data_IF_683570909216
#
_entry.id   IF_683570909216
#
_cell.length_a   1.000
_cell.length_b   1.000
_cell.length_c   1.000
_cell.angle_alpha   90.00
_cell.angle_beta   90.00
_cell.angle_gamma   90.00
#
_symmetry.space_group_name_H-M   'P 1'
#
loop_
_entity.id
_entity.type
_entity.pdbx_description
1 polymer ?
#
# COMPACT_ATOMS: atom_id res chain seq x y z
N UNK A 1 -20.40 -33.06 -0.14
CA UNK A 1 -19.65 -31.71 -1.04
C UNK A 1 -21.17 -30.65 -1.66
N UNK A 2 -21.56 -29.67 -0.79
CA UNK A 2 -22.51 -29.48 -0.87
C UNK A 2 -22.69 -28.19 -2.31
N UNK A 3 -23.57 -28.34 -2.94
CA UNK A 3 -23.74 -27.22 -4.19
C UNK A 3 -23.12 -25.45 -3.74
N UNK A 4 -22.95 -24.95 -2.57
CA UNK A 4 -22.75 -23.97 -2.05
C UNK A 4 -21.06 -24.16 -2.08
N UNK A 5 -20.70 -25.26 -1.89
CA UNK A 5 -19.02 -25.21 -2.04
C UNK A 5 -18.86 -25.41 -3.48
N UNK A 6 -19.44 -25.90 -3.80
CA UNK A 6 -18.85 -25.63 -5.48
C UNK A 6 -18.88 -24.48 -6.34
N UNK A 7 -19.84 -24.21 -5.68
CA UNK A 7 -19.81 -22.35 -6.11
C UNK A 7 -18.78 -21.65 -5.81
N UNK A 8 -18.43 -21.67 -4.44
CA UNK A 8 -17.16 -21.47 -3.72
C UNK A 8 -15.82 -21.18 -4.57
N UNK A 9 -15.60 -22.56 -4.88
CA UNK A 9 -14.79 -22.98 -5.58
C UNK A 9 -14.64 -21.91 -7.06
N UNK A 10 -15.67 -22.34 -7.82
CA UNK A 10 -15.74 -21.43 -8.98
C UNK A 10 -15.39 -19.61 -8.44
N UNK A 11 -15.60 -19.08 -7.42
CA UNK A 11 -15.64 -17.98 -7.26
C UNK A 11 -13.57 -18.01 -6.74
N UNK A 12 -13.53 -18.88 -6.29
CA UNK A 12 -11.61 -19.35 -5.68
C UNK A 12 -10.73 -18.93 -7.49
N UNK A 13 -11.37 -19.89 -8.45
CA UNK A 13 -10.43 -19.70 -10.03
C UNK A 13 -10.79 -18.16 -10.23
N UNK A 14 -12.09 -17.94 -10.13
CA UNK A 14 -12.63 -16.46 -11.49
C UNK A 14 -11.93 -15.40 -10.19
N UNK A 15 -12.33 -15.13 -9.32
CA UNK A 15 -11.88 -14.15 -8.26
C UNK A 15 -10.84 -14.33 -7.43
N UNK A 16 -9.72 -14.67 -6.97
CA UNK A 16 -9.02 -15.39 -6.35
C UNK A 16 -8.68 -14.47 -5.23
N UNK A 17 -8.80 -12.88 -5.31
CA UNK A 17 -8.48 -12.11 -3.99
C UNK A 17 -9.76 -12.27 -3.41
N UNK A 18 -11.30 -12.65 -3.89
CA UNK A 18 -12.22 -13.03 -3.13
C UNK A 18 -12.51 -14.17 -2.65
N UNK A 19 -11.75 -15.28 -2.90
CA UNK A 19 -11.69 -16.48 -2.71
C UNK A 19 -10.86 -16.89 -1.18
N UNK A 20 -10.22 -15.26 -0.50
CA UNK A 20 -10.48 -15.47 0.83
C UNK A 20 -11.13 -15.25 1.61
N UNK A 21 -12.24 -14.69 1.22
CA UNK A 21 -13.42 -14.21 1.94
C UNK A 21 -14.77 -15.30 1.40
N UNK A 22 -14.73 -16.08 0.98
CA UNK A 22 -15.16 -17.00 0.03
C UNK A 22 -14.67 -18.62 1.25
N UNK A 23 -13.30 -18.49 1.58
CA UNK A 23 -12.86 -19.80 2.33
C UNK A 23 -13.55 -19.55 3.76
N UNK A 24 -13.38 -18.43 4.32
CA UNK A 24 -13.99 -18.02 5.51
C UNK A 24 -15.17 -18.67 5.74
N UNK A 25 -16.22 -18.48 4.86
CA UNK A 25 -17.43 -19.07 5.17
C UNK A 25 -17.24 -20.43 5.16
N UNK A 26 -16.30 -21.27 4.73
CA UNK A 26 -16.65 -22.90 4.80
C UNK A 26 -16.25 -23.63 5.87
N UNK A 27 -15.13 -22.65 6.63
CA UNK A 27 -14.30 -22.59 7.92
C UNK A 27 -14.91 -22.15 8.94
N UNK A 28 -16.13 -21.56 8.71
CA UNK A 28 -16.63 -21.10 9.92
C UNK A 28 -16.24 -19.54 10.24
N UNK A 29 -15.13 -19.07 9.91
CA UNK A 29 -15.00 -17.90 9.93
C UNK A 29 -15.88 -16.44 9.83
N UNK A 30 -15.69 -15.58 9.60
CA UNK A 30 -16.22 -13.93 9.95
C UNK A 30 -17.43 -14.04 8.84
N UNK A 31 -18.69 -13.45 9.15
CA UNK A 31 -20.19 -13.71 8.36
C UNK A 31 -19.50 -12.73 7.24
N UNK A 32 -19.09 -11.59 7.61
CA UNK A 32 -19.19 -10.38 6.80
C UNK A 32 -18.29 -10.56 5.03
N UNK A 33 -17.48 -11.28 5.11
CA UNK A 33 -17.08 -11.58 3.64
C UNK A 33 -17.80 -13.00 2.56
N UNK A 34 -18.30 -13.35 3.50
CA UNK A 34 -19.55 -14.40 2.33
C UNK A 34 -20.44 -13.56 2.49
N UNK A 35 -20.88 -12.47 2.69
CA UNK A 35 -22.20 -11.77 2.27
C UNK A 35 -22.13 -11.01 0.98
N UNK A 36 -21.11 -10.94 0.11
CA UNK A 36 -20.76 -10.56 -1.08
C UNK A 36 -20.93 -11.22 -2.00
N UNK A 37 -20.43 -12.51 -2.15
CA UNK A 37 -21.07 -14.12 -2.78
C UNK A 37 -22.79 -14.58 -2.72
N UNK A 38 -23.10 -14.30 -1.39
CA UNK A 38 -24.00 -15.05 -1.67
C UNK A 38 -25.63 -13.11 -1.71
N UNK A 39 -24.96 -12.42 -1.53
CA UNK A 39 -25.94 -11.06 -2.00
C UNK A 39 -25.53 -11.20 -3.34
N UNK A 40 -24.74 -11.28 -4.12
CA UNK A 40 -25.10 -11.33 -5.73
C UNK A 40 -25.02 -12.69 -6.33
N UNK A 41 -25.29 -13.46 -5.48
CA UNK A 41 -25.79 -14.65 -6.08
C UNK A 41 -27.52 -14.90 -6.04
N UNK A 42 -28.25 -14.36 -4.70
CA UNK A 42 -29.14 -13.45 -4.55
C UNK A 42 -29.86 -12.74 -5.87
N UNK A 43 -29.03 -11.59 -5.68
CA UNK A 43 -29.31 -10.94 -6.98
C UNK A 43 -29.34 -11.14 -8.17
N UNK A 44 -29.02 -12.41 -8.56
CA UNK A 44 -28.86 -12.75 -9.65
C UNK A 44 -29.96 -14.01 -10.22
N UNK A 45 -30.08 -14.52 -8.56
CA UNK A 45 -31.39 -15.63 -9.23
C UNK A 45 -32.43 -15.28 -8.67
N UNK A 46 -32.52 -13.79 -8.15
CA UNK A 46 -33.68 -13.24 -7.75
C UNK A 46 -34.91 -14.07 -6.82
N UNK A 47 -34.26 -14.87 -5.89
CA UNK A 47 -34.71 -15.99 -5.29
C UNK A 47 -34.62 -15.64 -3.77
N UNK A 48 -35.84 -15.13 -2.79
CA UNK A 48 -36.08 -15.03 -1.28
C UNK A 48 -35.48 -16.05 -0.49
N UNK A 49 -35.29 -17.04 -0.96
CA UNK A 49 -34.80 -18.12 0.12
C UNK A 49 -33.54 -18.21 0.86
N UNK A 50 -33.69 -18.38 1.85
CA UNK A 50 -32.59 -17.99 2.86
C UNK A 50 -31.87 -19.51 2.82
N UNK A 51 -31.80 -20.59 2.24
CA UNK A 51 -31.19 -21.63 1.87
C UNK A 51 -29.81 -21.06 0.94
N UNK A 52 -29.05 -20.81 0.90
CA UNK A 52 -27.81 -20.87 0.50
C UNK A 52 -27.60 -22.25 -0.86
N UNK A 53 -27.69 -23.28 -0.31
CA UNK A 53 -27.25 -24.35 -1.19
C UNK A 53 -28.09 -24.39 -2.78
N UNK A 54 -29.17 -23.93 -2.35
CA UNK A 54 -30.63 -23.83 -3.67
C UNK A 54 -30.03 -22.87 -4.35
N UNK A 55 -29.82 -21.48 -4.00
CA UNK A 55 -29.42 -20.19 -4.90
C UNK A 55 -27.87 -20.85 -5.52
N UNK A 56 -27.01 -21.42 -4.76
CA UNK A 56 -26.05 -22.27 -5.83
C UNK A 56 -26.48 -23.17 -6.53
N UNK A 57 -27.61 -24.14 -6.25
CA UNK A 57 -27.93 -24.72 -7.12
C UNK A 57 -28.54 -23.74 -8.28
N UNK A 58 -29.27 -23.33 -8.72
CA UNK A 58 -30.11 -22.46 -9.21
C UNK A 58 -28.74 -21.42 -10.35
N UNK A 59 -27.75 -21.68 -9.94
CA UNK A 59 -26.55 -20.93 -10.50
C UNK A 59 -25.47 -21.78 -11.18
N UNK A 60 -25.50 -22.72 -10.47
CA UNK A 60 -24.35 -23.99 -10.80
C UNK A 60 -25.18 -24.81 -12.33
N UNK A 61 -26.75 -24.44 -11.98
CA UNK A 61 -27.54 -25.53 -13.20
C UNK A 61 -27.65 -24.63 -14.47
N UNK A 62 -27.74 -23.16 -14.27
CA UNK A 62 -28.02 -22.93 -15.29
C UNK A 62 -26.09 -21.97 -16.21
N UNK A 63 -26.16 -22.11 -17.31
CA UNK A 63 -25.28 -22.00 -17.65
C UNK A 63 -24.91 -20.62 -17.65
N UNK A 64 -25.78 -19.74 -18.36
CA UNK A 64 -25.80 -18.23 -18.37
C UNK A 64 -25.77 -17.61 -17.26
N UNK A 65 -26.53 -17.82 -16.27
CA UNK A 65 -26.88 -17.04 -14.57
C UNK A 65 -24.94 -17.62 -14.55
N UNK A 66 -24.75 -18.84 -14.54
CA UNK A 66 -23.49 -18.60 -13.94
C UNK A 66 -22.22 -17.65 -14.45
N UNK A 67 -22.21 -17.66 -15.95
CA UNK A 67 -21.24 -16.98 -16.49
C UNK A 67 -22.05 -15.11 -16.29
N UNK A 68 -22.78 -14.70 -15.79
CA UNK A 68 -22.95 -13.49 -15.51
C UNK A 68 -22.59 -13.68 -13.80
N UNK A 69 -22.61 -14.21 -12.86
CA UNK A 69 -22.01 -14.59 -11.66
C UNK A 69 -20.53 -14.28 -11.80
N UNK A 70 -19.94 -15.37 -12.91
CA UNK A 70 -18.54 -14.85 -12.92
C UNK A 70 -18.02 -13.52 -13.50
N UNK A 71 -18.72 -13.25 -14.38
CA UNK A 71 -18.63 -11.59 -15.28
C UNK A 71 -18.81 -10.26 -13.69
N UNK A 72 -19.81 -10.09 -12.78
CA UNK A 72 -19.91 -9.74 -11.91
C UNK A 72 -18.30 -9.55 -10.68
N UNK A 73 -18.63 -10.53 -10.44
CA UNK A 73 -17.49 -10.64 -9.69
C UNK A 73 -15.79 -10.62 -10.20
N UNK A 74 -15.55 -10.89 -11.55
CA UNK A 74 -14.52 -10.00 -12.13
C UNK A 74 -14.25 -9.05 -12.05
N UNK A 75 -15.58 -8.09 -12.17
CA UNK A 75 -15.81 -6.92 -12.39
C UNK A 75 -15.85 -5.89 -11.00
N UNK A 76 -16.48 -6.86 -9.79
CA UNK A 76 -16.02 -5.95 -8.51
C UNK A 76 -14.56 -6.04 -8.38
N UNK A 77 -13.67 -7.20 -8.30
CA UNK A 77 -12.48 -7.38 -7.93
C UNK A 77 -11.55 -6.08 -8.67
N UNK A 78 -11.80 -6.06 -10.08
CA UNK A 78 -11.31 -5.00 -10.86
C UNK A 78 -11.60 -3.54 -10.21
N UNK A 79 -12.51 -3.26 -9.66
CA UNK A 79 -12.60 -2.31 -9.38
C UNK A 79 -11.98 -1.92 -7.69
N UNK A 80 -11.97 -3.04 -6.99
CA UNK A 80 -11.11 -3.05 -5.95
C UNK A 80 -9.97 -2.62 -6.18
N UNK A 81 -9.51 -3.29 -7.20
CA UNK A 81 -7.94 -3.31 -7.81
C UNK A 81 -7.86 -1.84 -8.17
N UNK A 82 -8.57 -1.20 -8.73
CA UNK A 82 -8.91 0.43 -9.28
C UNK A 82 -8.62 1.32 -8.07
N UNK A 83 -9.65 0.95 -7.36
CA UNK A 83 -9.23 1.74 -5.72
C UNK A 83 -8.17 1.24 -4.73
N UNK A 84 -7.45 0.47 -4.47
CA UNK A 84 -5.88 0.14 -4.14
C UNK A 84 -5.46 0.39 -5.09
N UNK A 85 -5.07 0.91 -6.31
CA UNK A 85 -4.45 1.19 -7.08
C UNK A 85 -4.39 2.93 -6.95
N UNK A 86 -5.55 3.51 -6.90
CA UNK A 86 -6.09 4.91 -6.76
C UNK A 86 -5.22 5.37 -5.79
N UNK A 87 -5.24 4.88 -4.47
CA UNK A 87 -4.93 4.61 -3.30
C UNK A 87 -3.32 4.87 -3.26
N UNK A 88 -2.75 3.86 -3.98
CA UNK A 88 -1.33 3.45 -3.68
C UNK A 88 -0.44 4.51 -4.69
N UNK A 89 -1.56 5.27 -6.11
CA UNK A 89 -0.65 6.25 -6.66
C UNK A 89 -1.13 7.70 -6.11
N UNK A 90 -2.05 8.00 -5.15
CA UNK A 90 -1.88 9.44 -4.19
C UNK A 90 -0.80 8.55 -3.42
N UNK A 91 -0.59 8.06 -2.92
CA UNK A 91 0.41 7.84 -1.77
C UNK A 91 2.05 7.88 -2.59
N UNK A 92 1.81 7.58 -3.57
CA UNK A 92 3.12 7.56 -4.64
C UNK A 92 3.64 8.96 -4.36
N UNK A 93 2.07 9.90 -5.07
CA UNK A 93 1.86 11.66 -5.22
C UNK A 93 2.54 12.16 -4.17
N UNK A 94 2.47 11.46 -2.92
CA UNK A 94 2.68 12.07 -1.53
C UNK A 94 3.73 11.82 -1.23
N UNK A 95 4.81 11.11 -2.09
CA UNK A 95 5.91 11.20 -1.50
C UNK A 95 7.04 12.36 -2.60
N UNK A 96 6.63 13.17 -2.20
CA UNK A 96 7.12 14.29 -3.42
C UNK A 96 7.21 14.80 -2.00
N UNK A 97 8.72 14.88 -1.55
CA UNK A 97 9.30 15.37 -0.04
C UNK A 97 8.23 16.26 0.90
N UNK A 98 8.19 15.76 1.76
CA UNK A 98 6.72 16.19 2.50
C UNK A 98 7.35 17.85 2.64
N UNK A 99 6.53 18.62 2.30
CA UNK A 99 7.02 20.30 2.85
C UNK A 99 7.14 20.52 3.84
N UNK A 100 6.98 19.85 4.96
CA UNK A 100 7.08 19.60 5.98
C UNK A 100 8.50 19.39 6.52
N UNK A 101 9.13 18.18 5.48
CA UNK A 101 10.68 18.06 6.46
C UNK A 101 11.26 19.18 5.52
N UNK A 102 10.93 20.09 4.50
CA UNK A 102 11.53 21.29 3.83
C UNK A 102 11.65 22.31 4.61
N UNK A 103 10.48 22.78 5.19
CA UNK A 103 10.62 23.80 6.58
C UNK A 103 10.71 23.72 7.38
N UNK A 104 10.70 22.53 8.06
CA UNK A 104 11.57 22.34 9.38
C UNK A 104 12.89 22.34 9.20
N UNK A 105 13.89 21.94 8.05
CA UNK A 105 15.27 21.91 7.95
C UNK A 105 15.20 23.11 7.13
N UNK A 106 15.00 24.36 6.93
CA UNK A 106 14.94 25.53 6.78
C UNK A 106 14.74 26.35 7.66
N UNK A 107 14.13 26.15 9.19
CA UNK A 107 13.73 26.97 10.37
C UNK A 107 15.19 26.24 10.99
N UNK A 108 15.36 25.14 10.96
CA UNK A 108 17.00 24.82 11.87
C UNK A 108 17.95 25.25 11.19
N UNK A 109 18.30 25.34 9.68
CA UNK A 109 19.68 25.58 9.03
C UNK A 109 19.68 27.66 9.20
N UNK A 110 18.12 28.15 8.69
CA UNK A 110 18.19 29.41 9.08
C UNK A 110 18.49 29.81 10.41
N UNK A 111 17.75 29.31 11.23
CA UNK A 111 18.42 29.54 13.12
C UNK A 111 19.34 29.55 13.71
N UNK A 112 20.18 28.04 12.83
CA UNK A 112 21.49 27.98 13.24
C UNK A 112 22.89 28.71 12.91
N UNK A 113 22.31 29.88 11.98
CA UNK A 113 22.96 30.95 10.72
C UNK A 113 22.68 31.84 12.08
N UNK A 114 21.68 32.29 12.06
CA UNK A 114 20.90 33.51 13.40
C UNK A 114 22.10 33.50 14.07
N UNK A 115 21.42 32.15 15.09
CA UNK A 115 22.54 32.27 16.59
C UNK A 115 23.86 32.29 16.37
N UNK A 116 24.20 32.05 14.92
CA UNK A 116 25.91 32.23 15.43
C UNK A 116 26.47 33.02 14.97
N UNK A 117 25.57 33.97 13.96
CA UNK A 117 25.88 35.12 13.89
C UNK A 117 25.75 36.27 14.91
N UNK A 118 24.74 35.87 16.07
CA UNK A 118 24.45 36.84 16.81
C UNK A 118 25.39 36.73 18.07
N UNK A 119 25.94 35.49 18.38
CA UNK A 119 27.23 35.33 19.13
C UNK A 119 28.42 35.66 18.25
N UNK A 120 28.61 35.73 17.12
CA UNK A 120 29.69 36.48 16.76
C UNK A 120 29.47 38.22 16.62
N UNK A 121 28.53 38.64 16.42
CA UNK A 121 28.25 40.34 16.76
C UNK A 121 28.00 40.97 18.19
N UNK A 122 27.30 40.13 19.11
CA UNK A 122 26.52 40.44 20.16
C UNK A 122 27.53 40.38 21.34
N UNK A 123 28.34 41.19 22.00
CA UNK A 123 28.79 40.87 23.20
C UNK A 123 27.98 40.42 24.15
N UNK A 124 27.64 39.07 24.49
CA UNK A 124 27.10 37.85 25.48
C UNK A 124 27.43 38.14 26.67
N UNK A 125 26.46 38.60 27.64
CA UNK A 125 26.83 38.82 29.13
C UNK A 125 27.50 37.34 30.04
N UNK A 126 28.53 37.60 31.20
CA UNK A 126 29.26 36.13 31.30
C UNK A 126 28.39 35.90 32.19
N UNK A 127 27.37 36.02 32.68
CA UNK A 127 26.68 34.85 33.36
C UNK A 127 25.85 34.02 32.36
N UNK A 128 25.50 34.61 31.64
CA UNK A 128 24.69 33.59 30.14
C UNK A 128 25.53 33.21 29.50
N UNK A 129 26.94 33.74 29.53
CA UNK A 129 27.86 33.07 28.12
C UNK A 129 28.08 31.09 28.20
N UNK A 130 28.02 30.52 28.95
CA UNK A 130 28.13 29.45 29.08
C UNK A 130 26.53 28.44 28.71
N UNK A 131 25.72 29.00 29.20
CA UNK A 131 24.63 28.78 28.71
C UNK A 131 24.48 29.00 27.33
N UNK A 132 24.77 30.31 26.51
CA UNK A 132 24.88 30.75 24.60
C UNK A 132 25.62 29.88 24.47
N UNK A 133 26.60 29.29 24.63
CA UNK A 133 27.76 28.20 24.27
C UNK A 133 27.18 26.84 24.17
N UNK A 134 26.11 26.20 25.45
CA UNK A 134 25.55 25.33 25.10
C UNK A 134 24.50 25.29 24.28
N UNK A 135 23.51 26.39 24.33
CA UNK A 135 22.54 26.08 23.71
C UNK A 135 22.75 26.39 21.90
N UNK A 136 23.77 26.41 21.58
CA UNK A 136 24.68 26.61 20.18
C UNK A 136 24.94 25.62 19.44
N UNK A 137 25.48 24.43 20.83
CA UNK A 137 26.28 23.31 20.68
C UNK A 137 24.68 22.45 20.33
N UNK A 138 23.72 22.42 21.00
CA UNK A 138 22.41 21.95 20.53
C UNK A 138 22.04 22.03 19.40
N UNK A 139 22.10 23.32 19.10
CA UNK A 139 21.70 23.84 17.40
C UNK A 139 22.56 23.34 16.66
N UNK A 140 23.82 23.26 16.88
CA UNK A 140 24.57 22.23 15.66
C UNK A 140 24.41 21.13 15.73
N UNK A 141 24.15 20.12 16.89
CA UNK A 141 23.21 18.70 16.41
C UNK A 141 22.16 18.54 16.04
N UNK A 142 21.55 19.69 16.37
CA UNK A 142 20.46 19.56 15.37
C UNK A 142 20.27 20.16 13.89
N UNK A 143 21.44 21.17 13.49
CA UNK A 143 21.96 21.18 12.23
C UNK A 143 22.61 20.16 11.41
N UNK A 144 23.58 19.30 12.32
CA UNK A 144 23.76 17.65 11.84
C UNK A 144 22.47 16.85 11.43
N UNK A 145 22.16 16.46 12.00
CA UNK A 145 20.50 15.75 12.17
C UNK A 145 20.04 16.19 11.01
N UNK A 146 19.97 16.98 10.15
CA UNK A 146 19.27 17.93 8.98
C UNK A 146 19.93 17.51 8.10
N UNK A 147 21.43 17.53 7.99
CA UNK A 147 22.28 17.20 6.64
C UNK A 147 22.61 16.02 6.86
N UNK A 148 22.14 14.75 7.96
CA UNK A 148 22.29 13.36 7.61
C UNK A 148 21.00 12.82 7.21
N UNK A 149 19.56 13.79 7.37
CA UNK A 149 18.21 13.48 6.66
C UNK A 149 18.34 13.53 4.99
N UNK A 150 19.11 14.63 5.22
CA UNK A 150 18.99 15.14 3.42
C UNK A 150 20.04 13.86 2.83
N UNK A 151 21.19 13.92 3.18
CA UNK A 151 22.86 13.15 2.70
C UNK A 151 22.15 11.61 3.11
N UNK A 152 21.33 11.19 3.92
CA UNK A 152 21.12 9.60 3.76
C UNK A 152 19.62 9.43 3.31
N UNK A 153 18.73 10.61 2.93
CA UNK A 153 17.57 10.43 1.50
C UNK A 153 18.22 9.87 0.46
N UNK A 154 19.43 10.30 0.23
CA UNK A 154 19.99 10.58 -1.56
C UNK A 154 20.95 9.79 -1.85
N UNK A 155 21.11 8.75 -0.28
CA UNK A 155 21.89 7.72 -0.79
C UNK A 155 20.80 6.51 -0.76
N UNK A 156 20.04 6.45 0.00
CA UNK A 156 19.34 5.44 -0.20
C UNK A 156 18.53 5.52 -1.39
N UNK A 157 18.43 6.46 -2.15
CA UNK A 157 17.71 6.52 -3.41
C UNK A 157 18.60 5.47 -4.14
N UNK A 158 19.93 6.25 -4.65
CA UNK A 158 20.47 5.50 -5.26
C UNK A 158 21.16 3.86 -5.02
N UNK A 159 20.73 3.45 -4.23
CA UNK A 159 21.12 2.04 -3.72
C UNK A 159 19.88 1.20 -4.36
N UNK A 160 18.27 1.74 -3.83
CA UNK A 160 17.19 1.17 -4.52
C UNK A 160 16.96 1.25 -5.75
N UNK A 161 17.50 2.18 -6.57
CA UNK A 161 17.34 1.87 -7.99
C UNK A 161 18.61 0.83 -8.42
N UNK A 162 20.15 0.57 -8.09
CA UNK A 162 21.04 -0.12 -7.94
C UNK A 162 20.36 -1.60 -8.20
N UNK A 163 19.36 -1.56 -6.27
CA UNK A 163 19.16 -2.44 -6.65
C UNK A 163 17.96 -3.47 -7.50
N UNK A 164 16.86 -2.69 -7.96
CA UNK A 164 16.18 -2.74 -8.74
C UNK A 164 16.92 -2.74 -10.45
N UNK A 165 17.35 -1.95 -10.80
CA UNK A 165 18.26 -2.55 -11.76
C UNK A 165 18.75 -3.97 -11.95
N UNK A 166 19.46 -4.56 -11.25
CA UNK A 166 19.80 -5.82 -10.97
C UNK A 166 18.79 -6.84 -10.69
N UNK A 167 17.64 -6.82 -10.06
CA UNK A 167 16.27 -7.53 -10.28
C UNK A 167 16.12 -7.43 -11.69
N UNK A 168 15.76 -6.59 -12.36
CA UNK A 168 15.29 -6.56 -13.92
C UNK A 168 16.03 -6.97 -15.07
N UNK A 169 17.82 -6.90 -14.34
CA UNK A 169 18.57 -7.72 -15.11
C UNK A 169 18.25 -8.78 -15.17
N UNK A 170 18.20 -9.89 -13.78
CA UNK A 170 17.71 -10.99 -13.17
C UNK A 170 16.65 -11.50 -13.99
N UNK A 171 15.66 -10.88 -14.27
CA UNK A 171 14.28 -10.91 -14.51
C UNK A 171 14.32 -11.21 -15.62
N UNK A 172 15.31 -10.06 -16.95
CA UNK A 172 15.24 -10.16 -17.82
C UNK A 172 15.85 -11.77 -18.59
N UNK A 173 17.01 -11.75 -17.94
CA UNK A 173 18.08 -12.78 -18.76
C UNK A 173 17.18 -14.18 -18.16
N UNK A 174 16.26 -14.54 -16.71
CA UNK A 174 14.86 -15.54 -17.03
C UNK A 174 14.22 -15.91 -17.66
N UNK A 175 13.43 -14.16 -18.34
CA UNK A 175 12.74 -14.84 -19.49
C UNK A 175 13.72 -14.95 -20.94
N UNK A 176 14.86 -14.42 -21.44
CA UNK A 176 15.72 -14.77 -22.11
C UNK A 176 15.64 -16.22 -22.56
N UNK A 177 16.01 -17.00 -21.25
CA UNK A 177 16.14 -18.66 -21.18
C UNK A 177 15.06 -18.95 -21.26
N UNK A 178 13.73 -18.68 -21.00
CA UNK A 178 12.92 -19.43 -21.17
C UNK A 178 11.64 -19.62 -22.57
N UNK A 179 12.57 -18.16 -23.51
CA UNK A 179 11.81 -18.07 -24.98
C UNK A 179 12.94 -18.99 -25.79
N UNK A 180 14.25 -19.11 -24.93
CA UNK A 180 14.64 -19.80 -26.13
C UNK A 180 14.50 -21.34 -25.92
N UNK A 181 14.38 -22.01 -24.78
CA UNK A 181 14.33 -23.56 -23.89
C UNK A 181 12.75 -23.83 -24.63
N UNK A 182 11.78 -22.66 -25.00
CA UNK A 182 10.57 -23.48 -25.20
C UNK A 182 10.10 -23.10 -26.90
#
# INVERSE_FOLDING_TARGET
>A
MNTWQKLLETVKDVAPTLAGAAATMVTGGNPAAGAIVASLARKLTGSDSDDLDDIAGQILGDPEKLQAFRLEMRKSELEELKLRTLDVQDARKTLNISRGAIVISTVVVVGYFIATLVVMTVSIPETSQNLSYLLLGNLGTGFGMVLTFWLGSSVGSKEKDKTMSLYMEAARKDQEKRVRDG
#
